data_IF_554581907738
#
_entry.id   IF_554581907738
#
_cell.length_a   1.000
_cell.length_b   1.000
_cell.length_c   1.000
_cell.angle_alpha   90.00
_cell.angle_beta   90.00
_cell.angle_gamma   90.00
#
_symmetry.space_group_name_H-M   'P 1'
#
loop_
_entity.id
_entity.type
_entity.pdbx_description
1 polymer ?
#
# COMPACT_ATOMS: atom_id res chain seq x y z
N UNK A 1 4.60 9.25 2.87
CA UNK A 1 5.51 9.02 3.81
C UNK A 1 6.78 9.20 2.96
N UNK A 2 7.60 9.52 3.66
CA UNK A 2 9.06 9.26 3.62
C UNK A 2 9.31 8.33 4.43
N UNK A 3 10.53 7.50 4.30
CA UNK A 3 11.41 6.75 4.58
C UNK A 3 12.84 7.25 5.10
N UNK A 4 13.55 6.40 5.96
CA UNK A 4 14.99 7.11 5.85
C UNK A 4 16.26 7.04 4.99
N UNK A 5 16.77 8.15 4.82
CA UNK A 5 17.57 8.21 3.54
C UNK A 5 18.70 7.19 3.79
N UNK A 6 18.95 6.58 4.74
CA UNK A 6 19.82 5.04 5.07
C UNK A 6 18.93 3.77 4.74
N UNK A 7 17.96 4.12 4.72
CA UNK A 7 16.91 2.71 3.56
C UNK A 7 16.35 2.62 2.40
N UNK A 8 15.59 3.01 2.26
CA UNK A 8 14.75 3.26 0.48
C UNK A 8 15.44 4.69 -0.14
N UNK A 9 15.23 5.54 0.85
CA UNK A 9 15.20 7.02 0.69
C UNK A 9 14.04 7.57 -0.64
N UNK A 10 12.81 6.69 -0.24
CA UNK A 10 12.11 7.24 -0.88
C UNK A 10 10.50 7.54 -0.93
N UNK A 11 9.46 7.72 -1.18
CA UNK A 11 8.33 8.73 -1.27
C UNK A 11 7.25 7.91 -1.30
N UNK A 12 6.09 7.31 -0.67
CA UNK A 12 5.06 6.96 -0.95
C UNK A 12 3.78 7.70 -1.27
N UNK A 13 2.76 7.48 -2.03
CA UNK A 13 1.71 7.79 -1.69
C UNK A 13 1.04 7.07 -0.85
N UNK A 14 0.39 7.82 0.17
CA UNK A 14 -0.85 6.86 1.30
C UNK A 14 -1.78 7.55 1.25
N UNK A 15 -2.66 6.08 1.39
CA UNK A 15 -4.76 6.01 1.68
C UNK A 15 -4.97 5.58 2.18
N UNK A 16 -5.81 5.53 3.19
CA UNK A 16 -6.77 4.39 4.03
C UNK A 16 -7.25 3.94 2.72
N UNK A 17 -7.35 2.50 3.24
CA UNK A 17 -8.13 1.29 1.50
C UNK A 17 -9.20 1.67 1.86
N UNK A 18 -10.07 2.06 3.09
CA UNK A 18 -11.40 2.46 3.12
C UNK A 18 -11.80 3.39 2.14
N UNK A 19 -11.00 4.44 2.26
CA UNK A 19 -11.07 5.72 1.50
C UNK A 19 -10.87 5.33 0.21
N UNK A 20 -9.82 4.53 -0.49
CA UNK A 20 -9.61 4.48 -2.00
C UNK A 20 -10.87 4.53 -2.75
N UNK A 21 -10.54 4.88 -4.03
CA UNK A 21 -11.33 5.29 -4.99
C UNK A 21 -11.19 4.82 -6.57
N UNK A 22 -11.54 4.92 -7.68
CA UNK A 22 -10.78 5.04 -9.10
C UNK A 22 -10.43 5.95 -9.04
N UNK A 23 -10.66 6.94 -8.91
CA UNK A 23 -9.66 8.28 -9.07
C UNK A 23 -8.46 8.49 -8.04
N UNK A 24 -8.63 7.73 -7.13
CA UNK A 24 -7.38 7.67 -6.51
C UNK A 24 -6.37 6.49 -6.83
N UNK A 25 -6.83 5.44 -7.54
CA UNK A 25 -5.98 4.66 -7.94
C UNK A 25 -5.15 5.06 -9.30
N UNK A 26 -6.37 5.79 -9.81
CA UNK A 26 -5.88 6.60 -11.41
C UNK A 26 -5.17 7.89 -11.05
N UNK A 27 -4.90 8.45 -10.02
CA UNK A 27 -3.50 9.33 -9.58
C UNK A 27 -2.61 8.73 -9.52
N UNK A 28 -2.47 7.60 -8.51
CA UNK A 28 -1.46 6.93 -8.30
C UNK A 28 -0.53 6.43 -9.30
N UNK A 29 -1.71 5.75 -10.06
CA UNK A 29 -0.85 5.20 -11.35
C UNK A 29 -0.46 6.59 -12.73
N UNK A 30 -1.07 7.52 -12.20
CA UNK A 30 -0.67 8.69 -13.62
C UNK A 30 0.62 9.48 -12.72
N UNK A 31 0.63 9.72 -11.52
CA UNK A 31 1.44 10.53 -10.78
C UNK A 31 2.32 9.66 -10.03
N UNK A 32 1.88 8.42 -9.25
CA UNK A 32 2.66 7.73 -8.91
C UNK A 32 3.80 6.71 -9.60
N UNK A 33 3.16 6.47 -10.18
CA UNK A 33 3.75 5.43 -11.08
C UNK A 33 4.50 3.84 -10.83
N UNK A 34 4.66 4.01 -9.36
CA UNK A 34 5.10 2.60 -8.69
C UNK A 34 4.15 1.50 -8.93
N UNK A 35 4.35 0.37 -8.26
CA UNK A 35 3.46 -0.48 -8.13
C UNK A 35 2.76 -0.21 -6.66
N UNK A 36 1.52 -0.44 -7.25
CA UNK A 36 0.18 0.10 -6.35
C UNK A 36 -0.13 -0.99 -5.05
N UNK A 37 0.05 -1.23 -4.15
CA UNK A 37 0.16 -2.31 -2.92
C UNK A 37 -0.77 -1.92 -2.09
N UNK A 38 -1.46 -2.93 -1.43
CA UNK A 38 -2.25 -3.37 -0.70
C UNK A 38 -1.99 -3.58 0.41
N UNK A 39 -1.49 -2.84 1.79
CA UNK A 39 -1.19 -3.34 3.00
C UNK A 39 -2.38 -3.56 4.02
N UNK A 40 -2.03 -5.11 4.50
CA UNK A 40 -2.84 -5.47 5.12
C UNK A 40 -2.19 -5.84 6.34
N UNK A 41 -2.80 -6.16 7.86
CA UNK A 41 -2.47 -6.62 8.56
C UNK A 41 -2.57 -8.02 8.97
N UNK A 42 -1.55 -8.93 9.50
CA UNK A 42 -1.33 -10.70 9.34
C UNK A 42 -2.84 -11.41 9.58
N UNK A 43 -3.32 -10.76 10.34
CA UNK A 43 -4.96 -11.67 10.90
C UNK A 43 -5.50 -11.73 9.63
N UNK A 44 -5.43 -10.44 8.86
CA UNK A 44 -6.41 -10.08 7.85
C UNK A 44 -6.10 -11.17 6.24
N UNK A 45 -4.83 -10.90 6.43
CA UNK A 45 -4.19 -12.03 5.16
C UNK A 45 -4.48 -13.87 5.73
N UNK A 46 -4.38 -13.74 6.94
CA UNK A 46 -4.58 -15.38 7.61
C UNK A 46 -6.29 -15.58 7.12
N UNK A 47 -7.01 -14.83 7.66
CA UNK A 47 -8.41 -14.47 7.24
C UNK A 47 -9.07 -14.59 5.68
N UNK A 48 -7.92 -14.06 4.54
CA UNK A 48 -7.93 -14.50 3.21
C UNK A 48 -7.26 -15.66 2.74
N UNK A 49 -6.33 -16.31 3.91
CA UNK A 49 -5.68 -17.47 3.37
C UNK A 49 -4.77 -17.14 1.93
N UNK A 50 -4.04 -15.71 2.16
CA UNK A 50 -3.03 -15.03 1.22
C UNK A 50 -1.52 -15.75 1.64
N UNK A 51 -1.16 -16.73 1.36
CA UNK A 51 0.45 -17.23 1.69
C UNK A 51 1.36 -16.30 0.76
N UNK A 52 2.61 -15.57 1.46
CA UNK A 52 2.95 -15.20 0.81
C UNK A 52 3.90 -15.91 -0.83
N UNK A 53 4.13 -14.75 -1.21
CA UNK A 53 5.20 -15.15 -3.04
C UNK A 53 5.82 -15.72 -3.02
N UNK A 54 7.04 -15.63 -1.70
CA UNK A 54 8.37 -16.18 -2.03
C UNK A 54 8.61 -16.55 -0.30
N UNK A 55 9.05 -18.02 -0.40
CA UNK A 55 8.86 -19.05 0.60
C UNK A 55 10.37 -18.47 1.14
N UNK A 56 11.56 -18.04 0.48
CA UNK A 56 12.86 -17.63 1.04
C UNK A 56 12.40 -15.95 0.40
N UNK A 57 12.26 -14.87 1.44
CA UNK A 57 12.26 -13.69 1.23
C UNK A 57 13.30 -12.95 1.26
N UNK A 58 14.60 -13.50 0.17
CA UNK A 58 15.73 -12.76 0.26
C UNK A 58 15.82 -10.84 -0.47
N UNK A 59 14.54 -10.43 -0.30
CA UNK A 59 14.57 -8.88 -0.37
C UNK A 59 15.37 -8.23 0.45
N UNK A 60 15.79 -7.05 -0.01
CA UNK A 60 17.01 -6.31 0.85
C UNK A 60 16.31 -5.66 2.52
N UNK A 61 15.20 -5.25 1.97
CA UNK A 61 14.28 -4.74 2.71
C UNK A 61 12.77 -6.00 3.77
N UNK A 62 13.26 -7.16 3.37
CA UNK A 62 12.24 -8.00 3.90
C UNK A 62 10.60 -8.41 3.48
N UNK A 63 10.10 -7.39 2.61
CA UNK A 63 9.23 -6.54 2.44
C UNK A 63 8.29 -8.23 1.71
N UNK A 64 6.83 -7.66 2.52
CA UNK A 64 6.25 -9.42 2.74
C UNK A 64 5.22 -9.46 1.70
N UNK A 65 5.43 -9.75 0.56
CA UNK A 65 4.62 -9.69 -0.65
C UNK A 65 3.67 -10.91 -0.17
N UNK A 66 2.30 -11.09 -0.25
CA UNK A 66 1.43 -12.19 -0.65
C UNK A 66 1.70 -12.42 -2.09
N UNK A 67 0.76 -13.90 -2.34
CA UNK A 67 0.17 -13.58 -4.03
C UNK A 67 -0.66 -12.44 -4.32
N UNK A 68 -0.84 -12.41 -5.92
CA UNK A 68 -1.02 -11.57 -5.82
C UNK A 68 -3.50 -11.44 -6.39
N UNK A 69 -3.87 -10.44 -6.30
CA UNK A 69 -5.67 -10.78 -5.96
C UNK A 69 -5.99 -9.99 -7.05
N UNK A 70 -7.01 -10.88 -7.22
CA UNK A 70 -8.39 -9.85 -8.00
C UNK A 70 -9.47 -10.22 -7.03
N UNK A 71 -10.25 -9.50 -7.22
CA UNK A 71 -12.13 -9.69 -7.07
C UNK A 71 -12.78 -10.45 -8.01
N UNK A 72 -13.37 -11.80 -7.36
CA UNK A 72 -14.27 -12.35 -8.33
C UNK A 72 -15.16 -11.63 -9.12
N UNK A 73 -16.03 -10.57 -8.45
CA UNK A 73 -17.08 -10.14 -8.69
C UNK A 73 -17.15 -8.59 -8.80
N UNK A 74 -17.69 -8.01 -10.21
CA UNK A 74 -17.35 -6.03 -10.04
C UNK A 74 -16.46 -5.80 -10.64
N UNK A 75 -15.61 -6.77 -11.54
CA UNK A 75 -14.36 -6.69 -12.22
C UNK A 75 -14.63 -7.15 -13.36
N UNK A 76 -13.66 -6.74 -14.30
CA UNK A 76 -13.86 -7.13 -15.58
C UNK A 76 -12.31 -7.78 -16.21
N UNK A 77 -10.84 -7.21 -16.30
CA UNK A 77 -9.75 -7.26 -16.53
C UNK A 77 -9.32 -7.06 -15.56
N UNK A 78 -9.74 -6.50 -14.00
CA UNK A 78 -8.70 -6.55 -13.09
C UNK A 78 -7.82 -4.94 -12.84
N UNK A 79 -6.81 -4.86 -13.87
CA UNK A 79 -6.31 -3.64 -14.23
C UNK A 79 -6.48 -2.14 -14.14
N UNK A 80 -8.10 -2.16 -14.45
CA UNK A 80 -8.45 -0.79 -14.46
C UNK A 80 -8.74 0.02 -13.00
N UNK A 81 -8.79 0.99 -12.76
CA UNK A 81 -8.33 1.61 -12.07
C UNK A 81 -9.58 1.65 -10.98
N UNK A 82 -10.92 1.20 -11.85
CA UNK A 82 -12.16 0.62 -10.93
C UNK A 82 -12.12 -1.12 -10.48
N UNK A 83 -11.51 -1.30 -10.97
CA UNK A 83 -11.28 -2.72 -11.08
C UNK A 83 -10.30 -2.84 -9.41
N UNK A 84 -9.63 -2.62 -9.50
CA UNK A 84 -8.71 -2.48 -8.80
C UNK A 84 -9.24 -1.84 -7.38
N UNK A 85 -9.63 -0.87 -7.34
CA UNK A 85 -10.70 -0.38 -6.34
C UNK A 85 -12.00 -1.31 -5.74
N UNK A 86 -12.25 -1.77 -6.65
CA UNK A 86 -13.18 -3.16 -5.87
C UNK A 86 -12.66 -3.95 -5.35
N UNK A 87 -11.43 -4.66 -6.34
CA UNK A 87 -10.48 -5.93 -5.57
C UNK A 87 -9.79 -5.34 -4.02
N UNK A 88 -9.85 -3.98 -4.22
CA UNK A 88 -8.78 -3.23 -2.45
C UNK A 88 -10.43 -3.67 -1.90
N UNK A 89 -11.85 -2.67 -2.05
CA UNK A 89 -12.77 -2.81 -1.08
C UNK A 89 -13.27 -4.20 -1.01
N UNK A 90 -12.87 -5.47 -1.98
CA UNK A 90 -13.16 -6.83 -1.47
C UNK A 90 -12.22 -7.05 -0.39
N UNK A 91 -11.22 -7.33 -0.81
CA UNK A 91 -10.25 -7.95 0.15
C UNK A 91 -10.18 -7.27 1.73
N UNK A 92 -10.64 -5.84 1.87
CA UNK A 92 -10.36 -5.15 3.10
C UNK A 92 -11.95 -5.45 4.40
N UNK A 93 -13.33 -5.75 3.16
CA UNK A 93 -13.89 -6.49 3.77
C UNK A 93 -14.29 -6.93 4.94
N UNK A 94 -14.56 -7.23 5.79
CA UNK A 94 -14.84 -8.30 7.49
C UNK A 94 -16.10 -9.16 6.80
N UNK A 95 -16.99 -8.89 6.10
CA UNK A 95 -17.87 -9.58 5.62
C UNK A 95 -17.42 -10.53 4.71
N UNK A 96 -16.36 -10.82 3.80
CA UNK A 96 -15.74 -11.03 2.69
C UNK A 96 -14.63 -12.18 2.97
N UNK A 97 -14.38 -13.03 2.82
CA UNK A 97 -13.77 -14.25 2.55
C UNK A 97 -12.69 -14.45 1.33
N UNK A 98 -12.02 -15.90 1.63
CA UNK A 98 -11.15 -16.31 0.55
C UNK A 98 -11.97 -16.55 -0.55
N UNK A 99 -13.05 -16.34 -0.40
CA UNK A 99 -14.16 -17.74 -1.65
C UNK A 99 -14.45 -15.71 -2.85
N UNK A 100 -14.25 -14.94 -2.15
CA UNK A 100 -14.39 -13.36 -2.78
C UNK A 100 -13.53 -13.11 -3.55
N UNK A 101 -12.22 -13.54 -3.41
CA UNK A 101 -10.85 -13.33 -4.39
C UNK A 101 -10.42 -14.36 -5.09
N UNK A 102 -9.78 -14.05 -5.91
CA UNK A 102 -8.88 -15.19 -6.55
C UNK A 102 -7.94 -14.49 -7.19
N UNK A 103 -6.48 -15.22 -7.39
CA UNK A 103 -5.20 -15.25 -7.42
C UNK A 103 -5.00 -16.05 -8.70
N UNK A 104 -3.95 -15.58 -9.95
CA UNK A 104 -3.11 -14.40 -9.71
C UNK A 104 -4.34 -12.93 -10.11
N UNK A 105 -3.75 -12.02 -9.61
CA UNK A 105 -4.35 -10.73 -10.13
C UNK A 105 -3.35 -9.33 -10.43
N UNK A 106 -4.41 -7.65 -10.26
CA UNK A 106 -3.12 -6.58 -10.32
C UNK A 106 -3.44 -6.22 -8.97
N UNK A 107 -3.43 -6.83 -8.04
CA UNK A 107 -3.97 -5.71 -6.90
C UNK A 107 -2.33 -6.76 -5.92
N UNK A 108 -1.49 -6.24 -4.98
CA UNK A 108 -0.60 -6.38 -4.83
C UNK A 108 -0.56 -6.27 -3.37
N UNK A 109 -0.99 -7.63 -2.00
CA UNK A 109 -0.91 -7.59 -0.85
C UNK A 109 0.17 -7.37 -0.04
N UNK A 110 0.72 -6.77 0.46
CA UNK A 110 1.38 -6.52 1.78
C UNK A 110 1.18 -6.82 3.03
N UNK A 111 1.76 -7.52 3.69
CA UNK A 111 1.97 -8.39 5.33
C UNK A 111 2.66 -6.85 6.28
N UNK A 112 1.56 -5.91 6.88
CA UNK A 112 2.54 -5.54 7.33
C UNK A 112 2.48 -6.28 8.95
N UNK A 113 4.14 -6.12 9.78
CA UNK A 113 4.43 -6.86 10.85
C UNK A 113 3.44 -6.16 12.22
N UNK A 114 3.03 -6.78 13.18
CA UNK A 114 1.93 -7.15 13.86
C UNK A 114 2.82 -6.30 15.15
N UNK A 115 2.74 -5.27 15.09
CA UNK A 115 3.23 -3.52 16.44
C UNK A 115 3.61 -2.67 15.37
N UNK A 116 3.61 -2.86 13.90
CA UNK A 116 3.52 -1.57 12.92
C UNK A 116 5.41 -0.75 12.89
N UNK A 117 4.96 0.08 12.94
CA UNK A 117 6.44 1.11 12.54
C UNK A 117 7.49 0.51 14.00
N UNK A 118 6.90 0.47 15.00
CA UNK A 118 7.91 0.47 16.42
C UNK A 118 8.80 -1.08 16.06
N UNK A 119 8.00 -2.24 14.94
CA UNK A 119 8.58 -3.07 14.82
C UNK A 119 9.65 -3.50 13.21
N UNK A 120 8.59 -2.68 12.57
CA UNK A 120 9.55 -2.12 11.07
C UNK A 120 9.47 -0.97 10.37
N UNK A 121 10.31 -0.32 10.41
CA UNK A 121 10.13 1.57 9.80
C UNK A 121 9.84 1.12 8.18
N UNK A 122 8.44 0.36 8.08
CA UNK A 122 8.61 0.43 6.23
C UNK A 122 7.08 0.94 6.25
N UNK A 123 7.09 1.51 4.61
CA UNK A 123 6.06 2.32 4.19
C UNK A 123 4.38 1.02 4.19
N UNK A 124 4.96 -0.44 4.63
CA UNK A 124 3.65 -0.86 4.48
C UNK A 124 3.16 -0.60 5.85
N UNK A 125 4.07 -1.12 7.02
CA UNK A 125 3.67 -0.63 8.45
C UNK A 125 2.99 0.86 8.57
N UNK A 126 3.58 1.83 7.91
CA UNK A 126 3.70 3.33 8.15
C UNK A 126 1.96 3.35 7.64
N UNK A 127 1.44 2.55 6.68
CA UNK A 127 0.10 2.58 6.09
C UNK A 127 -1.04 2.11 6.66
N UNK A 128 -0.40 1.34 7.64
CA UNK A 128 -1.64 0.47 8.07
C UNK A 128 -1.52 1.20 9.47
N UNK A 129 -0.85 1.91 10.24
CA UNK A 129 -0.47 2.77 11.39
C UNK A 129 -1.44 3.58 11.17
N UNK A 130 -1.40 4.63 10.36
CA UNK A 130 -1.73 5.70 9.91
C UNK A 130 -3.23 5.74 9.96
N UNK A 131 -3.98 4.85 8.88
CA UNK A 131 -5.19 4.11 8.42
C UNK A 131 -5.47 4.04 10.10
N UNK A 132 -4.90 3.16 11.02
CA UNK A 132 -5.42 2.96 12.44
C UNK A 132 -5.40 3.86 13.41
N UNK A 133 -4.49 4.96 13.31
CA UNK A 133 -4.70 6.59 14.02
C UNK A 133 -5.82 7.38 13.35
N UNK A 134 -6.27 7.29 12.25
CA UNK A 134 -7.33 7.90 11.49
C UNK A 134 -8.64 7.57 11.62
N UNK A 135 -8.78 6.06 12.48
CA UNK A 135 -9.61 5.43 12.96
C UNK A 135 -10.45 4.91 11.73
N UNK A 136 -9.83 4.70 11.13
CA UNK A 136 -10.47 3.62 9.66
C UNK A 136 -9.65 2.32 10.12
N UNK A 137 -10.29 1.35 8.92
CA UNK A 137 -9.90 0.03 8.92
C UNK A 137 -8.32 0.22 8.75
N UNK A 138 -7.18 -1.01 9.89
CA UNK A 138 -5.94 -1.23 9.32
C UNK A 138 -5.22 -1.21 7.89
N UNK A 139 -5.91 -0.71 7.01
CA UNK A 139 -5.13 -1.21 5.44
C UNK A 139 -4.95 -0.23 4.99
N UNK A 140 -3.65 0.36 4.40
CA UNK A 140 -3.47 1.25 3.29
C UNK A 140 -3.25 0.91 1.99
N UNK A 141 -3.38 1.85 1.41
CA UNK A 141 -3.17 1.36 -0.35
C UNK A 141 -1.48 2.14 -0.92
N UNK A 142 -1.14 1.99 -1.25
CA UNK A 142 0.74 2.65 -1.27
C UNK A 142 1.28 2.73 -2.43
N UNK A 143 1.87 3.27 -2.95
CA UNK A 143 2.72 3.57 -4.37
C UNK A 143 3.56 4.77 -4.26
N UNK A 144 4.40 3.85 -4.47
CA UNK A 144 6.31 4.67 -4.90
C UNK A 144 5.77 6.25 -5.79
N UNK A 145 6.26 7.13 -5.59
CA UNK A 145 6.31 8.21 -6.16
C UNK A 145 7.86 7.89 -7.28
N UNK A 146 7.59 7.92 -8.94
CA UNK A 146 8.85 8.16 -9.72
C UNK A 146 8.55 9.83 -10.39
N UNK A 147 9.69 10.11 -11.18
CA UNK A 147 9.87 11.24 -12.09
C UNK A 147 9.75 11.19 -12.81
N UNK A 148 9.44 12.02 -13.63
CA UNK A 148 8.76 12.02 -14.92
C UNK A 148 9.82 10.65 -16.32
N UNK A 149 11.02 10.70 -15.73
CA UNK A 149 12.13 10.15 -16.49
C UNK A 149 12.55 8.76 -15.85
N UNK A 150 11.54 8.70 -15.31
CA UNK A 150 11.66 7.12 -14.21
C UNK A 150 12.31 6.72 -13.00
N UNK A 151 12.70 7.62 -12.52
CA UNK A 151 14.15 7.59 -11.83
C UNK A 151 13.04 8.16 -10.60
N UNK A 152 13.26 7.50 -9.25
CA UNK A 152 12.80 7.60 -7.60
C UNK A 152 12.43 8.89 -7.47
N UNK A 153 11.83 9.38 -7.20
CA UNK A 153 11.64 11.12 -6.22
C UNK A 153 12.20 10.69 -4.81
N UNK A 154 13.42 12.14 -5.21
CA UNK A 154 13.75 11.95 -3.62
C UNK A 154 13.03 13.63 -3.11
N UNK A 155 13.41 13.34 -1.27
CA UNK A 155 12.84 14.96 -0.96
C UNK A 155 12.70 16.04 -1.55
N UNK A 156 13.45 16.59 -2.50
CA UNK A 156 13.27 17.89 -3.09
C UNK A 156 12.39 17.83 -3.52
N UNK A 157 11.85 16.65 -4.71
CA UNK A 157 11.16 16.62 -5.82
C UNK A 157 9.59 16.08 -5.04
N UNK A 158 9.54 15.43 -3.92
CA UNK A 158 8.40 14.98 -2.97
C UNK A 158 7.80 16.49 -2.45
N UNK A 159 9.02 17.36 -2.08
CA UNK A 159 8.19 18.60 -1.57
C UNK A 159 7.58 19.53 -2.81
N UNK A 160 8.39 19.56 -3.85
CA UNK A 160 7.16 19.86 -5.65
C UNK A 160 5.61 19.14 -5.43
N UNK A 161 6.18 17.86 -5.58
CA UNK A 161 4.69 16.78 -5.73
C UNK A 161 4.01 16.91 -4.58
N UNK A 162 4.32 17.53 -3.49
CA UNK A 162 3.13 17.63 -2.67
C UNK A 162 2.38 19.10 -2.46
N UNK A 163 3.24 20.30 -3.18
CA UNK A 163 3.16 21.55 -3.23
C UNK A 163 1.90 21.63 -4.40
N UNK A 164 2.49 20.73 -5.55
CA UNK A 164 1.73 21.02 -6.36
C UNK A 164 0.28 19.96 -6.70
N UNK A 165 0.01 18.94 -5.74
CA UNK A 165 -0.89 17.65 -5.09
C UNK A 165 -1.81 18.55 -4.13
N UNK A 166 -1.57 19.09 -3.46
CA UNK A 166 -1.99 19.60 -2.11
C UNK A 166 -1.93 18.14 -1.56
N UNK A 167 -0.89 17.60 -1.59
CA UNK A 167 -0.99 16.49 -0.28
C UNK A 167 0.24 16.39 0.69
N UNK A 168 -0.38 16.52 2.22
CA UNK A 168 0.57 16.31 3.01
C UNK A 168 1.77 15.33 2.82
N UNK A 169 3.14 15.58 3.26
CA UNK A 169 4.34 15.06 3.60
C UNK A 169 4.47 14.68 5.17
N UNK A 170 5.08 13.46 5.27
CA UNK A 170 5.35 12.91 6.52
C UNK A 170 6.11 12.06 6.58
N UNK A 171 6.89 12.23 7.49
CA UNK A 171 8.17 10.58 7.82
C UNK A 171 7.81 10.01 9.03
N UNK A 172 8.82 8.63 8.51
CA UNK A 172 7.96 7.18 9.28
C UNK A 172 8.82 7.72 10.84
N UNK A 173 9.72 8.31 10.66
CA UNK A 173 10.33 8.85 11.88
C UNK A 173 9.72 9.64 12.74
N UNK A 174 9.15 10.00 12.44
CA UNK A 174 7.93 11.13 12.90
C UNK A 174 6.76 10.45 13.52
N UNK A 175 6.74 9.43 12.88
CA UNK A 175 5.26 8.30 12.94
C UNK A 175 5.42 7.52 14.19
N UNK A 176 6.51 7.12 13.77
CA UNK A 176 7.84 6.09 15.53
C UNK A 176 7.63 7.14 16.35
N UNK A 177 7.87 8.39 16.38
CA UNK A 177 8.29 9.43 17.34
C UNK A 177 6.33 9.79 18.25
N UNK A 178 5.80 9.50 17.37
CA UNK A 178 4.25 9.79 17.50
C UNK A 178 3.94 9.02 18.54
N UNK A 179 4.37 7.66 18.28
CA UNK A 179 3.23 6.19 18.88
C UNK A 179 4.10 5.88 19.68
#
# INVERSE_FOLDING_TARGET
>A
MVDDENRENEGDLIIAAEKVDDKAINFMATHGRGLICLSLTERRVEELNLPLMSQNNESRDSTAFTISIEAKEGVTTGISAQDRAVTIHTAINNNKSKDDIMSPGHVFPLVARDGGVLVRAGHTEASVDLSRLAGFIPAGVICEIMNDDGTMARIPDLIKFSEKHKIKIGKIVDLIAYR
#
